data_IF_611545403065
#
_entry.id   IF_611545403065
#
_cell.length_a   1.000
_cell.length_b   1.000
_cell.length_c   1.000
_cell.angle_alpha   90.00
_cell.angle_beta   90.00
_cell.angle_gamma   90.00
#
_symmetry.space_group_name_H-M   'P 1'
#
loop_
_entity.id
_entity.type
_entity.pdbx_description
1 polymer ?
#
# COMPACT_ATOMS: atom_id res chain seq x y z
N UNK A 1 -67.98 15.73 30.61
CA UNK A 1 -68.38 13.78 31.11
C UNK A 1 -67.27 12.82 30.60
N UNK A 2 -66.93 12.10 31.36
CA UNK A 2 -66.16 11.13 31.17
C UNK A 2 -64.79 11.38 30.15
N UNK A 3 -64.10 11.61 30.63
CA UNK A 3 -62.28 10.96 29.74
C UNK A 3 -61.89 9.07 29.98
N UNK A 4 -62.13 8.65 28.75
CA UNK A 4 -61.55 7.31 28.61
C UNK A 4 -60.02 7.20 28.11
N UNK A 5 -59.52 6.25 29.42
CA UNK A 5 -58.09 6.13 29.22
C UNK A 5 -58.20 4.97 28.40
N UNK A 6 -57.56 5.18 27.20
CA UNK A 6 -57.03 3.94 26.62
C UNK A 6 -55.77 3.14 27.17
N UNK A 7 -56.06 2.10 27.54
CA UNK A 7 -54.58 1.41 28.06
C UNK A 7 -53.97 1.23 27.27
N UNK A 8 -52.12 1.23 27.67
CA UNK A 8 -50.79 1.42 26.54
C UNK A 8 -50.79 0.31 26.87
N UNK A 9 -50.75 -0.54 25.64
CA UNK A 9 -50.15 -2.18 25.97
C UNK A 9 -48.48 -1.95 25.89
N UNK A 10 -47.97 -1.57 27.51
CA UNK A 10 -46.66 -1.83 27.48
C UNK A 10 -45.79 -2.73 27.13
N UNK A 11 -45.11 -2.42 26.19
CA UNK A 11 -44.14 -3.89 25.58
C UNK A 11 -42.78 -3.50 26.32
N UNK A 12 -42.58 -4.34 27.21
CA UNK A 12 -41.52 -4.94 27.91
C UNK A 12 -40.54 -5.24 27.31
N UNK A 13 -39.73 -4.45 26.99
CA UNK A 13 -37.92 -4.75 26.51
C UNK A 13 -37.14 -5.65 27.66
N UNK A 14 -37.26 -6.79 27.41
CA UNK A 14 -36.53 -7.66 28.34
C UNK A 14 -34.85 -7.29 27.77
N UNK A 15 -34.18 -6.02 28.61
CA UNK A 15 -33.09 -6.05 28.49
C UNK A 15 -32.42 -7.78 28.90
N UNK A 16 -32.33 -9.21 28.23
CA UNK A 16 -31.38 -9.93 28.43
C UNK A 16 -30.12 -9.47 28.79
N UNK A 17 -29.62 -9.15 29.92
CA UNK A 17 -28.35 -8.97 30.22
C UNK A 17 -27.75 -10.08 30.24
N UNK A 18 -26.83 -10.49 29.14
CA UNK A 18 -25.86 -11.77 29.12
C UNK A 18 -25.01 -11.35 30.23
N UNK A 19 -25.25 -12.20 31.38
CA UNK A 19 -24.24 -12.22 32.47
C UNK A 19 -22.89 -12.60 31.39
N UNK A 20 -21.42 -12.20 31.41
CA UNK A 20 -20.85 -12.71 30.45
C UNK A 20 -19.94 -13.56 31.81
N UNK A 21 -19.57 -15.06 31.91
CA UNK A 21 -19.40 -16.04 32.98
C UNK A 21 -18.20 -15.12 33.46
N UNK A 22 -18.49 -14.57 34.84
CA UNK A 22 -17.12 -14.61 35.48
C UNK A 22 -16.64 -15.52 35.81
N UNK A 23 -15.24 -15.81 35.54
CA UNK A 23 -14.42 -16.39 35.89
C UNK A 23 -13.94 -17.09 37.13
N UNK A 24 -13.83 -17.92 37.89
CA UNK A 24 -13.75 -18.07 39.07
C UNK A 24 -11.94 -17.49 39.48
N UNK A 25 -11.82 -17.31 40.60
CA UNK A 25 -10.52 -16.74 41.39
C UNK A 25 -9.51 -17.93 40.57
N UNK A 26 -10.14 -19.40 41.17
CA UNK A 26 -9.44 -20.77 41.12
C UNK A 26 -9.08 -21.29 39.67
N UNK A 27 -9.85 -20.38 38.89
CA UNK A 27 -9.80 -20.73 36.75
C UNK A 27 -8.34 -19.40 36.78
N UNK A 28 -8.86 -18.38 37.49
CA UNK A 28 -7.70 -17.30 36.47
C UNK A 28 -6.29 -17.73 37.36
N UNK A 29 -6.23 -18.70 38.62
CA UNK A 29 -4.95 -18.93 38.94
C UNK A 29 -4.34 -19.64 38.14
N UNK A 30 -5.46 -21.13 37.97
CA UNK A 30 -4.99 -22.25 36.93
C UNK A 30 -4.48 -21.60 35.69
N UNK A 31 -5.17 -20.54 35.23
CA UNK A 31 -4.46 -20.17 33.38
C UNK A 31 -3.19 -19.29 33.66
N UNK A 32 -2.87 -18.76 34.68
CA UNK A 32 -1.73 -18.13 35.09
C UNK A 32 -0.39 -18.71 35.46
N UNK A 33 -1.03 -19.97 36.03
CA UNK A 33 0.61 -20.94 36.60
C UNK A 33 0.60 -22.10 35.05
N UNK A 34 -0.57 -22.19 34.44
CA UNK A 34 -0.22 -22.62 32.92
C UNK A 34 -1.06 -22.00 31.71
N UNK A 35 -0.72 -20.81 31.37
CA UNK A 35 -0.66 -19.95 30.28
C UNK A 35 -1.33 -20.74 29.21
N UNK A 36 -2.66 -20.67 28.44
CA UNK A 36 -2.29 -21.53 27.47
C UNK A 36 -1.96 -21.24 25.62
N UNK A 37 -1.88 -22.00 24.89
CA UNK A 37 -0.95 -21.64 23.89
C UNK A 37 -1.20 -20.17 23.17
N UNK A 38 -2.39 -19.91 22.91
CA UNK A 38 -2.72 -18.54 22.22
C UNK A 38 -2.24 -17.34 23.38
N UNK A 39 -2.26 -17.53 24.72
CA UNK A 39 -1.36 -16.54 25.17
C UNK A 39 0.24 -16.57 25.09
N UNK A 40 0.77 -17.19 24.25
CA UNK A 40 2.31 -17.83 24.75
C UNK A 40 2.61 -15.96 22.67
N UNK A 41 4.00 -15.32 23.90
CA UNK A 41 4.38 -14.10 22.77
C UNK A 41 4.73 -14.91 21.33
N UNK A 42 4.72 -14.08 20.06
CA UNK A 42 5.14 -13.98 19.17
C UNK A 42 6.23 -13.16 18.34
N UNK A 43 7.20 -13.54 17.31
CA UNK A 43 7.91 -13.08 17.21
C UNK A 43 7.89 -12.11 15.58
N UNK A 44 8.53 -11.03 15.59
CA UNK A 44 8.63 -10.44 14.01
C UNK A 44 10.45 -11.38 13.34
N UNK A 45 9.74 -12.46 12.83
CA UNK A 45 11.23 -12.80 12.04
C UNK A 45 11.49 -12.26 11.04
N UNK A 46 12.50 -11.52 10.79
CA UNK A 46 12.72 -10.71 9.56
C UNK A 46 14.05 -11.30 8.95
N UNK A 47 13.84 -11.91 7.68
CA UNK A 47 14.59 -12.63 7.03
C UNK A 47 15.38 -11.36 5.74
N UNK A 48 17.21 -11.34 5.96
CA UNK A 48 17.45 -10.10 6.00
C UNK A 48 18.44 -10.96 4.27
N UNK A 49 18.20 -9.87 3.54
CA UNK A 49 18.41 -10.00 2.05
C UNK A 49 17.90 -11.19 1.75
N UNK A 50 18.96 -12.22 0.90
CA UNK A 50 19.21 -13.50 0.59
C UNK A 50 19.76 -14.32 1.56
N UNK A 51 20.29 -14.20 2.78
CA UNK A 51 20.80 -14.71 3.82
C UNK A 51 20.04 -15.56 4.68
N UNK A 52 19.24 -16.56 3.65
CA UNK A 52 18.42 -17.66 3.91
C UNK A 52 18.45 -18.89 3.91
N UNK A 53 18.50 -19.58 4.81
CA UNK A 53 18.60 -21.62 4.72
C UNK A 53 17.47 -22.29 5.15
N UNK A 54 16.98 -23.20 5.08
CA UNK A 54 16.03 -24.54 5.41
C UNK A 54 16.50 -24.87 6.41
N UNK A 55 18.22 -25.01 6.72
CA UNK A 55 19.15 -24.88 8.13
C UNK A 55 18.18 -24.62 8.96
N UNK A 56 18.62 -23.49 9.05
CA UNK A 56 18.71 -21.89 9.53
C UNK A 56 17.19 -21.84 10.36
N UNK A 57 16.32 -22.02 9.11
CA UNK A 57 14.61 -22.11 9.43
C UNK A 57 14.03 -23.06 10.41
N UNK A 58 14.88 -23.84 10.36
CA UNK A 58 14.48 -25.32 11.06
C UNK A 58 14.81 -24.95 12.50
N UNK A 59 16.15 -24.42 12.39
CA UNK A 59 16.62 -24.41 13.49
C UNK A 59 16.44 -22.94 14.88
N UNK A 60 16.03 -21.72 13.94
CA UNK A 60 15.32 -21.13 14.28
C UNK A 60 13.83 -21.23 15.32
N UNK A 61 13.32 -21.89 14.38
CA UNK A 61 11.61 -22.40 14.47
C UNK A 61 11.72 -23.14 15.76
N UNK A 62 12.67 -24.14 16.26
CA UNK A 62 13.17 -25.40 17.18
C UNK A 62 13.36 -24.49 18.48
N UNK A 63 14.27 -23.63 18.28
CA UNK A 63 14.83 -22.49 19.62
C UNK A 63 13.53 -21.67 20.10
N UNK A 64 12.88 -21.09 19.19
CA UNK A 64 11.38 -20.81 19.42
C UNK A 64 10.54 -21.13 20.58
N UNK A 65 10.35 -22.35 20.09
CA UNK A 65 9.51 -23.19 20.51
C UNK A 65 10.10 -24.02 21.55
N UNK A 66 11.12 -24.17 22.00
CA UNK A 66 11.90 -23.99 23.17
C UNK A 66 11.83 -23.89 24.15
N UNK A 67 12.14 -22.21 23.76
CA UNK A 67 11.99 -20.68 24.26
C UNK A 67 10.77 -20.32 24.83
N UNK A 68 9.37 -21.21 24.37
CA UNK A 68 7.99 -21.02 24.57
C UNK A 68 7.27 -20.29 24.11
N UNK A 69 7.98 -19.44 22.74
CA UNK A 69 6.82 -18.72 21.78
C UNK A 69 5.78 -19.49 21.19
N UNK A 70 5.10 -18.85 20.81
CA UNK A 70 3.73 -19.36 20.30
C UNK A 70 3.42 -19.11 18.51
N UNK A 71 4.42 -18.12 18.00
CA UNK A 71 4.24 -18.01 16.48
C UNK A 71 6.08 -17.48 15.95
N UNK A 72 5.88 -16.96 14.76
CA UNK A 72 6.40 -15.30 13.62
C UNK A 72 5.53 -15.34 13.10
N UNK A 73 5.93 -13.89 12.57
CA UNK A 73 5.16 -13.06 11.41
C UNK A 73 6.29 -12.77 10.79
N UNK A 74 6.62 -13.31 9.39
CA UNK A 74 8.05 -13.25 8.22
C UNK A 74 7.85 -12.19 7.73
N UNK A 75 8.53 -11.58 7.96
CA UNK A 75 9.28 -10.32 6.76
C UNK A 75 10.33 -10.42 6.08
N UNK A 76 10.57 -10.19 4.67
CA UNK A 76 11.49 -10.52 3.85
C UNK A 76 12.38 -8.93 3.68
N UNK A 77 13.08 -8.58 3.87
CA UNK A 77 13.85 -7.28 3.80
C UNK A 77 14.80 -7.26 2.82
N UNK A 78 15.18 -5.90 2.68
CA UNK A 78 16.51 -5.73 2.31
C UNK A 78 17.34 -5.75 3.03
N UNK A 79 18.79 -5.86 2.89
CA UNK A 79 19.40 -6.00 3.91
C UNK A 79 19.89 -4.77 4.18
N UNK A 80 19.59 -4.41 5.61
CA UNK A 80 20.55 -3.58 6.60
C UNK A 80 19.15 -3.05 7.57
N UNK A 81 19.94 -2.56 8.83
CA UNK A 81 19.25 -2.21 9.42
C UNK A 81 19.38 -0.30 9.94
N UNK A 82 19.17 0.03 8.36
CA UNK A 82 19.16 1.27 8.10
C UNK A 82 18.38 1.56 7.69
N UNK A 83 17.22 3.12 7.33
CA UNK A 83 16.29 3.26 6.86
C UNK A 83 16.18 3.54 5.42
N UNK A 84 17.05 3.16 4.71
CA UNK A 84 17.04 2.27 3.22
C UNK A 84 17.62 1.06 2.79
N UNK A 85 17.04 0.61 1.71
CA UNK A 85 17.77 -0.40 1.03
C UNK A 85 19.11 -0.51 1.07
N UNK A 86 19.41 -1.64 1.24
CA UNK A 86 20.87 -2.65 0.75
C UNK A 86 21.05 -3.09 0.52
N UNK A 87 22.18 -4.07 -0.25
CA UNK A 87 22.69 -5.69 -0.21
C UNK A 87 23.24 -6.19 0.68
N UNK A 88 23.05 -7.09 1.10
CA UNK A 88 24.36 -7.98 1.87
C UNK A 88 25.10 -8.08 0.62
N UNK A 89 26.60 -7.66 0.84
CA UNK A 89 27.13 -8.26 -0.71
C UNK A 89 27.75 -9.51 -0.31
N UNK A 90 28.54 -10.46 -0.89
CA UNK A 90 28.51 -12.03 -0.37
C UNK A 90 27.51 -13.17 0.37
N UNK A 91 26.40 -12.33 -0.02
CA UNK A 91 25.35 -13.64 0.24
C UNK A 91 25.69 -14.99 -0.35
N UNK A 92 25.53 -16.24 0.34
CA UNK A 92 25.59 -17.14 0.22
C UNK A 92 24.45 -17.63 -0.63
N UNK A 93 23.42 -17.23 -0.61
CA UNK A 93 22.27 -17.76 -1.61
C UNK A 93 21.80 -16.51 -2.19
N UNK A 94 22.28 -15.87 -3.08
CA UNK A 94 21.79 -14.34 -3.51
C UNK A 94 20.70 -14.84 -4.62
N UNK A 95 20.67 -15.90 -5.13
CA UNK A 95 19.11 -16.34 -5.60
C UNK A 95 17.52 -16.05 -5.04
N UNK A 96 18.02 -15.71 -3.79
CA UNK A 96 16.79 -15.84 -2.64
C UNK A 96 16.03 -14.22 -2.73
N UNK A 97 15.65 -14.18 -3.79
CA UNK A 97 14.91 -13.11 -3.68
C UNK A 97 13.32 -13.23 -3.41
N UNK A 98 12.87 -11.91 -2.25
CA UNK A 98 11.58 -11.96 -1.81
C UNK A 98 10.20 -12.90 -3.54
N UNK A 99 9.03 -13.29 -3.21
CA UNK A 99 8.53 -13.72 -3.93
C UNK A 99 8.66 -14.18 -5.22
N UNK A 100 10.19 -14.95 -5.34
CA UNK A 100 10.62 -15.84 -6.27
C UNK A 100 10.26 -17.38 -6.00
N UNK A 101 10.50 -18.23 -6.76
CA UNK A 101 10.58 -19.74 -6.59
C UNK A 101 11.42 -20.07 -5.63
N UNK A 102 12.00 -20.12 -5.56
CA UNK A 102 13.62 -20.38 -4.34
C UNK A 102 13.43 -19.65 -3.15
N UNK A 103 12.38 -18.72 -3.25
CA UNK A 103 11.98 -17.95 -1.62
C UNK A 103 10.89 -18.59 -1.46
N UNK A 104 9.88 -18.92 -2.36
CA UNK A 104 8.77 -19.59 -1.80
C UNK A 104 8.46 -21.15 -1.42
N UNK A 105 10.01 -21.98 -1.70
CA UNK A 105 10.25 -22.69 -1.29
C UNK A 105 10.94 -23.12 0.31
N UNK A 106 11.40 -22.12 0.58
CA UNK A 106 11.79 -21.56 2.15
C UNK A 106 10.38 -21.24 2.99
N UNK A 107 9.58 -20.84 2.30
CA UNK A 107 8.12 -20.34 2.64
C UNK A 107 7.51 -21.20 3.26
N UNK A 108 7.15 -22.42 2.36
CA UNK A 108 6.79 -23.85 2.34
C UNK A 108 7.29 -24.70 3.46
N UNK A 109 8.85 -24.69 3.59
CA UNK A 109 9.42 -25.43 4.46
C UNK A 109 8.99 -24.42 5.81
N UNK A 110 9.01 -23.28 5.99
CA UNK A 110 9.13 -22.59 7.17
C UNK A 110 7.23 -23.19 7.67
N UNK A 111 6.36 -22.97 7.00
CA UNK A 111 5.14 -23.06 7.25
C UNK A 111 5.04 -24.71 7.83
N UNK A 112 5.70 -25.23 7.08
CA UNK A 112 5.99 -27.00 7.15
C UNK A 112 6.27 -27.22 8.66
N UNK A 113 7.34 -26.67 8.97
CA UNK A 113 8.21 -26.65 10.17
C UNK A 113 6.99 -26.04 11.41
N UNK A 114 6.60 -24.55 11.19
CA UNK A 114 5.85 -24.44 12.22
C UNK A 114 4.55 -25.55 12.47
N UNK A 115 3.78 -25.73 11.38
CA UNK A 115 2.76 -26.81 11.64
C UNK A 115 3.90 -28.19 12.34
N UNK A 116 4.80 -28.54 12.32
CA UNK A 116 5.19 -29.66 12.94
C UNK A 116 5.65 -29.07 14.50
N UNK A 117 5.90 -28.12 14.35
CA UNK A 117 6.28 -27.76 16.01
C UNK A 117 4.78 -26.95 16.56
N UNK A 118 3.34 -27.29 16.19
CA UNK A 118 2.83 -25.98 16.25
C UNK A 118 2.84 -25.03 16.80
N UNK A 119 3.45 -24.19 15.95
CA UNK A 119 3.56 -22.56 16.24
C UNK A 119 2.93 -22.09 14.98
N UNK A 120 2.37 -21.01 15.42
CA UNK A 120 1.23 -20.13 14.83
C UNK A 120 2.74 -19.46 13.39
N UNK A 121 1.75 -19.10 11.84
CA UNK A 121 2.85 -18.74 11.04
C UNK A 121 2.38 -17.61 10.15
N UNK A 122 2.43 -16.50 10.73
CA UNK A 122 2.57 -15.40 9.31
C UNK A 122 3.21 -14.97 8.76
N UNK A 123 2.90 -13.88 7.63
CA UNK A 123 3.72 -13.86 6.43
C UNK A 123 3.18 -12.23 6.03
N UNK A 124 4.06 -11.44 6.02
CA UNK A 124 3.84 -9.97 5.17
C UNK A 124 2.75 -10.00 3.78
N UNK A 125 2.35 -9.45 3.63
CA UNK A 125 1.50 -8.93 2.52
C UNK A 125 2.20 -8.27 0.93
N UNK A 126 3.74 -7.98 1.26
CA UNK A 126 4.75 -8.07 0.36
C UNK A 126 6.22 -8.18 0.91
N UNK A 127 6.95 -7.71 -0.04
CA UNK A 127 8.59 -7.32 0.68
C UNK A 127 8.75 -6.03 1.49
N UNK A 128 9.77 -6.35 2.19
CA UNK A 128 9.82 -5.10 3.07
C UNK A 128 9.01 -5.36 4.37
N UNK A 129 8.86 -3.82 4.99
CA UNK A 129 7.86 -4.10 6.27
C UNK A 129 6.60 -3.06 6.21
N UNK A 130 6.67 -2.55 5.17
CA UNK A 130 5.40 -1.45 4.80
C UNK A 130 4.86 -1.73 3.75
N UNK A 131 3.48 -2.04 4.52
CA UNK A 131 2.03 -1.61 3.63
C UNK A 131 1.54 -2.36 2.74
N UNK A 132 1.59 -2.21 1.42
CA UNK A 132 0.97 -2.99 0.22
C UNK A 132 1.27 -2.90 -1.22
N UNK A 133 1.69 -3.78 -1.93
CA UNK A 133 2.60 -3.39 -3.18
C UNK A 133 3.46 -4.48 -3.79
N UNK A 134 4.11 -4.20 -4.88
CA UNK A 134 4.80 -5.44 -5.99
C UNK A 134 4.85 -5.17 -7.13
N UNK A 135 6.05 -6.09 -7.53
CA UNK A 135 6.60 -5.29 -9.78
C UNK A 135 5.03 -6.08 -10.14
N UNK A 136 3.79 -6.09 -9.55
CA UNK A 136 2.72 -7.09 -10.47
C UNK A 136 1.91 -5.61 -10.06
N UNK A 137 1.56 -4.75 -9.32
CA UNK A 137 0.97 -3.64 -9.58
C UNK A 137 1.35 -2.57 -10.78
N UNK A 138 0.29 -2.13 -11.39
CA UNK A 138 0.66 -1.07 -12.68
C UNK A 138 0.48 0.25 -11.84
N UNK A 139 0.90 1.03 -13.04
CA UNK A 139 0.42 2.60 -12.77
C UNK A 139 -0.73 2.75 -12.48
N UNK A 140 -1.92 2.37 -12.97
CA UNK A 140 -3.25 2.32 -12.92
C UNK A 140 -3.59 1.86 -11.69
N UNK A 141 -2.89 0.60 -10.96
CA UNK A 141 -3.30 0.76 -9.33
C UNK A 141 -2.70 1.25 -8.48
N UNK A 142 -1.39 1.69 -8.56
CA UNK A 142 -0.68 2.26 -7.74
C UNK A 142 -1.27 3.51 -7.14
N UNK A 143 -0.60 4.30 -5.87
CA UNK A 143 -1.31 5.23 -5.26
C UNK A 143 -1.14 6.90 -6.77
N UNK A 144 -2.07 7.43 -6.00
CA UNK A 144 -2.35 8.16 -7.22
C UNK A 144 -1.48 9.70 -7.22
N UNK A 145 -1.06 10.68 -7.97
CA UNK A 145 -0.37 11.99 -7.49
C UNK A 145 -1.20 13.23 -8.46
N UNK A 146 -2.07 13.89 -7.87
CA UNK A 146 -2.71 14.70 -8.78
C UNK A 146 -1.54 15.98 -9.10
N UNK A 147 -1.71 15.90 -10.56
CA UNK A 147 -0.48 16.77 -11.19
C UNK A 147 -1.41 17.82 -12.44
N UNK A 148 -1.07 19.20 -12.61
CA UNK A 148 -1.50 19.85 -13.65
C UNK A 148 -0.18 20.58 -14.49
N UNK A 149 -1.02 20.89 -15.61
CA UNK A 149 -0.27 22.08 -16.30
C UNK A 149 -0.96 23.33 -16.77
N UNK A 150 -0.28 24.41 -17.01
CA UNK A 150 -0.93 25.58 -16.82
C UNK A 150 -0.85 26.62 -18.73
N UNK A 151 -1.91 27.06 -19.22
CA UNK A 151 -2.17 27.85 -20.47
C UNK A 151 -2.58 29.21 -20.39
N UNK A 152 -2.02 29.91 -20.85
CA UNK A 152 -2.22 31.37 -20.62
C UNK A 152 -3.11 31.90 -21.64
N UNK A 153 -4.36 32.22 -21.44
CA UNK A 153 -5.37 32.82 -23.00
C UNK A 153 -5.55 34.20 -22.60
N UNK A 154 -5.41 35.14 -23.38
CA UNK A 154 -6.05 36.48 -23.13
C UNK A 154 -7.28 36.60 -24.33
N UNK A 155 -8.66 36.42 -23.76
CA UNK A 155 -9.47 36.83 -24.65
C UNK A 155 -10.10 38.29 -24.59
N UNK A 156 -11.28 38.31 -25.25
CA UNK A 156 -11.94 37.51 -25.93
C UNK A 156 -11.39 36.81 -27.31
N UNK A 157 -11.07 35.65 -27.47
CA UNK A 157 -10.55 35.14 -28.98
C UNK A 157 -11.27 33.52 -28.60
N UNK A 158 -11.15 33.10 -30.37
CA UNK A 158 -11.45 31.50 -30.36
C UNK A 158 -10.06 30.70 -30.26
N UNK A 159 -9.53 30.42 -28.87
CA UNK A 159 -8.47 29.32 -29.30
C UNK A 159 -8.85 28.55 -29.23
N UNK A 160 -7.81 28.11 -30.29
CA UNK A 160 -7.42 25.99 -30.46
C UNK A 160 -5.91 25.78 -30.25
N UNK A 161 -5.82 25.23 -29.63
CA UNK A 161 -4.59 24.42 -29.08
C UNK A 161 -4.63 23.16 -28.45
N UNK A 162 -3.72 22.58 -28.59
CA UNK A 162 -3.23 21.38 -27.66
C UNK A 162 -2.50 21.82 -26.25
N UNK A 163 -3.54 21.78 -25.15
CA UNK A 163 -2.83 21.34 -24.04
C UNK A 163 -2.01 20.39 -23.26
N UNK A 164 -0.41 20.61 -22.87
CA UNK A 164 0.38 20.45 -22.94
C UNK A 164 0.18 19.08 -21.16
N UNK A 165 0.29 18.08 -21.17
CA UNK A 165 0.07 17.23 -19.72
C UNK A 165 1.40 17.64 -18.40
N UNK A 166 1.52 17.41 -17.36
CA UNK A 166 2.36 18.18 -16.58
C UNK A 166 3.27 17.06 -16.70
N UNK A 167 4.48 17.79 -16.30
CA UNK A 167 5.79 16.89 -16.08
C UNK A 167 6.11 16.97 -14.65
N UNK A 168 6.07 15.77 -13.92
CA UNK A 168 6.14 15.86 -12.40
C UNK A 168 7.60 15.63 -12.38
N UNK A 169 8.85 15.23 -11.37
CA UNK A 169 9.81 14.61 -11.01
C UNK A 169 9.19 13.02 -11.28
N UNK A 170 10.15 12.57 -12.06
CA UNK A 170 10.03 10.87 -12.37
C UNK A 170 10.77 10.60 -11.25
N UNK A 171 11.24 10.88 -10.19
CA UNK A 171 11.98 9.89 -9.11
C UNK A 171 10.99 9.34 -8.23
N UNK A 172 11.22 8.77 -7.47
CA UNK A 172 10.23 8.19 -6.46
C UNK A 172 9.73 8.84 -5.54
N UNK A 173 8.69 8.71 -4.84
CA UNK A 173 8.10 9.80 -4.06
C UNK A 173 8.52 8.73 -2.33
N UNK A 174 9.61 8.81 -2.15
CA UNK A 174 9.98 8.30 -1.07
C UNK A 174 11.11 9.11 -0.14
N UNK A 175 10.90 9.02 1.13
CA UNK A 175 11.40 9.82 2.17
C UNK A 175 13.35 9.71 2.25
N UNK A 176 13.42 8.36 1.89
CA UNK A 176 15.48 8.16 1.88
C UNK A 176 15.29 7.85 0.43
N UNK A 177 16.95 7.80 0.24
CA UNK A 177 17.57 7.26 -1.41
C UNK A 177 17.74 6.39 -0.60
N UNK A 178 17.75 5.23 -1.92
CA UNK A 178 18.17 3.73 -2.02
C UNK A 178 19.84 3.32 -2.68
N UNK A 179 20.31 2.22 -2.58
CA UNK A 179 21.94 2.15 -3.13
C UNK A 179 20.97 1.68 -4.16
N UNK A 180 21.25 2.73 -5.24
CA UNK A 180 21.00 1.81 -6.80
C UNK A 180 22.53 0.87 -7.38
N UNK A 181 22.41 -0.71 -7.20
CA UNK A 181 23.35 -1.52 -7.87
C UNK A 181 23.77 -1.65 -9.52
N UNK A 182 23.34 -0.64 -10.35
CA UNK A 182 23.45 -0.72 -11.41
C UNK A 182 24.40 0.83 -11.44
N UNK A 183 24.63 1.67 -10.69
CA UNK A 183 25.86 2.71 -10.28
C UNK A 183 26.28 3.09 -9.08
N UNK A 184 25.94 2.33 -8.39
CA UNK A 184 26.71 2.74 -7.05
C UNK A 184 26.30 3.50 -6.20
N UNK A 185 25.08 4.52 -6.48
CA UNK A 185 25.24 5.83 -5.86
C UNK A 185 23.90 5.31 -5.21
N UNK A 186 23.63 6.16 -3.65
CA UNK A 186 22.63 6.79 -3.12
C UNK A 186 21.53 7.77 -3.57
N UNK A 187 20.10 6.86 -4.65
CA UNK A 187 19.54 8.15 -5.05
C UNK A 187 18.09 7.43 -4.65
N UNK A 188 17.11 8.50 -4.97
CA UNK A 188 15.35 8.08 -5.66
C UNK A 188 15.84 7.21 -6.79
N UNK A 189 15.38 5.78 -6.89
CA UNK A 189 14.68 5.50 -7.90
C UNK A 189 14.05 6.35 -9.03
N UNK A 190 14.80 6.22 -10.37
CA UNK A 190 13.71 6.85 -11.44
C UNK A 190 12.41 5.85 -11.85
N UNK A 191 11.03 6.68 -11.82
CA UNK A 191 9.97 5.52 -11.88
C UNK A 191 9.43 6.11 -12.98
N UNK A 192 10.12 5.82 -14.23
CA UNK A 192 9.31 6.00 -16.07
C UNK A 192 7.56 6.44 -16.08
N UNK A 193 7.32 5.51 -15.26
CA UNK A 193 5.26 5.56 -15.71
C UNK A 193 5.07 6.43 -14.33
N UNK A 194 5.86 7.57 -13.72
CA UNK A 194 5.27 8.80 -13.37
C UNK A 194 5.13 9.93 -14.45
N UNK A 195 5.73 9.86 -15.73
CA UNK A 195 5.90 10.23 -16.96
C UNK A 195 5.01 9.75 -18.21
N UNK A 196 4.90 8.43 -17.98
CA UNK A 196 4.03 7.98 -19.37
C UNK A 196 2.57 7.67 -18.81
N UNK A 197 2.23 7.15 -17.60
CA UNK A 197 0.96 7.27 -17.45
C UNK A 197 0.24 8.25 -16.99
N UNK A 198 -1.16 8.79 -18.03
CA UNK A 198 -1.42 9.66 -17.36
C UNK A 198 -3.07 10.03 -17.42
N UNK A 199 -3.71 10.04 -16.67
CA UNK A 199 -5.16 10.14 -16.95
C UNK A 199 -6.05 11.74 -16.67
N UNK A 200 -6.70 12.05 -17.74
CA UNK A 200 -6.90 13.00 -17.34
C UNK A 200 -8.57 13.39 -16.14
N UNK A 201 -8.47 14.40 -15.52
CA UNK A 201 -9.01 14.52 -14.43
C UNK A 201 -10.26 15.43 -14.76
N UNK A 202 -9.32 16.77 -14.99
CA UNK A 202 -9.96 18.26 -15.21
C UNK A 202 -9.24 19.29 -16.28
N UNK A 203 -9.93 20.08 -16.92
CA UNK A 203 -9.91 21.08 -17.24
C UNK A 203 -10.74 22.25 -17.46
N UNK A 204 -9.89 23.42 -16.10
CA UNK A 204 -10.36 24.28 -15.78
C UNK A 204 -10.16 25.95 -16.05
N UNK A 205 -10.93 26.49 -16.89
CA UNK A 205 -10.66 27.96 -16.74
C UNK A 205 -10.40 29.29 -15.73
N UNK A 206 -9.87 29.57 -15.47
CA UNK A 206 -9.65 30.58 -13.99
C UNK A 206 -9.10 31.88 -14.68
N UNK A 207 -9.69 32.82 -13.74
CA UNK A 207 -9.41 34.18 -14.17
C UNK A 207 -7.66 34.38 -13.69
N UNK A 208 -6.93 35.02 -14.27
CA UNK A 208 -4.96 35.27 -14.36
C UNK A 208 -5.00 35.58 -12.76
N UNK A 209 -5.64 36.30 -12.23
CA UNK A 209 -4.90 37.28 -11.20
C UNK A 209 -6.59 37.25 -10.07
N UNK A 210 -5.87 37.16 -9.04
CA UNK A 210 -7.05 37.32 -7.82
C UNK A 210 -7.25 35.89 -6.92
N UNK A 211 -7.61 35.84 -6.12
CA UNK A 211 -8.78 34.78 -5.36
C UNK A 211 -10.04 34.93 -6.66
N UNK A 212 -10.39 33.24 -6.55
CA UNK A 212 -11.27 32.92 -7.51
C UNK A 212 -12.14 32.38 -6.85
N UNK A 213 -13.67 33.04 -7.05
CA UNK A 213 -14.95 32.43 -6.68
C UNK A 213 -14.86 31.53 -7.24
N UNK A 214 -15.66 30.18 -6.91
CA UNK A 214 -16.09 28.57 -7.63
C UNK A 214 -16.88 29.47 -9.24
N UNK A 215 -17.74 29.90 -8.77
CA UNK A 215 -18.73 30.65 -10.02
C UNK A 215 -17.98 31.68 -11.10
N UNK A 216 -16.55 32.06 -10.74
CA UNK A 216 -15.98 32.64 -12.20
C UNK A 216 -14.89 31.80 -12.65
N UNK A 217 -15.45 30.53 -12.20
CA UNK A 217 -14.07 29.19 -12.98
C UNK A 217 -14.92 28.54 -13.98
N UNK A 218 -14.80 28.56 -15.32
CA UNK A 218 -15.09 27.81 -16.19
C UNK A 218 -14.78 26.42 -16.78
N UNK A 219 -15.25 24.99 -16.58
CA UNK A 219 -15.28 23.67 -16.68
C UNK A 219 -15.30 23.70 -18.45
N UNK A 220 -14.10 23.32 -18.78
CA UNK A 220 -13.37 23.09 -19.82
C UNK A 220 -13.28 21.23 -20.47
N UNK A 221 -13.69 20.63 -19.81
CA UNK A 221 -13.33 19.40 -19.63
C UNK A 221 -13.92 18.52 -21.17
N UNK A 222 -15.10 18.91 -21.04
CA UNK A 222 -15.81 18.35 -21.95
C UNK A 222 -15.25 18.96 -23.60
N UNK A 223 -14.49 19.95 -23.63
CA UNK A 223 -14.38 20.64 -24.66
C UNK A 223 -12.78 20.52 -25.54
N UNK A 224 -12.23 19.45 -24.68
CA UNK A 224 -10.20 18.99 -24.69
C UNK A 224 -11.02 17.60 -25.12
N UNK A 225 -10.47 17.35 -26.51
CA UNK A 225 -10.39 16.22 -27.15
C UNK A 225 -9.29 14.88 -26.01
N UNK A 226 -10.02 13.61 -26.52
CA UNK A 226 -8.70 12.81 -26.17
C UNK A 226 -7.31 12.79 -25.93
N UNK A 227 -7.16 13.58 -27.16
CA UNK A 227 -5.68 13.88 -28.19
C UNK A 227 -5.11 15.20 -27.20
N UNK A 228 -5.76 15.71 -26.61
CA UNK A 228 -5.19 17.01 -26.10
C UNK A 228 -5.92 18.61 -26.35
N UNK A 229 -6.32 18.34 -27.07
CA UNK A 229 -6.71 20.00 -28.55
C UNK A 229 -7.90 20.41 -27.42
N UNK A 230 -7.94 21.44 -27.40
CA UNK A 230 -9.03 22.36 -26.63
C UNK A 230 -9.66 23.25 -27.78
N UNK A 231 -10.85 23.08 -28.38
CA UNK A 231 -11.69 24.55 -29.30
C UNK A 231 -12.20 25.57 -28.31
N UNK A 232 -12.23 26.23 -27.50
CA UNK A 232 -12.79 27.35 -27.08
C UNK A 232 -13.24 28.75 -27.03
N UNK A 233 -13.93 29.38 -27.09
CA UNK A 233 -14.23 30.88 -27.17
C UNK A 233 -14.06 31.30 -25.93
N UNK A 234 -13.02 31.76 -25.82
CA UNK A 234 -12.84 33.03 -24.41
C UNK A 234 -13.02 33.98 -24.11
N UNK A 235 -13.80 34.17 -23.22
CA UNK A 235 -14.68 35.47 -23.15
C UNK A 235 -13.43 36.71 -22.72
N UNK A 236 -14.13 37.76 -22.85
CA UNK A 236 -13.12 38.84 -22.54
C UNK A 236 -12.22 38.72 -20.81
N UNK A 237 -11.24 38.85 -20.86
CA UNK A 237 -10.19 38.71 -19.49
C UNK A 237 -9.25 37.83 -20.11
N UNK A 238 -8.17 37.74 -18.61
CA UNK A 238 -7.04 36.86 -19.43
C UNK A 238 -7.19 35.39 -18.03
N UNK A 239 -7.12 34.59 -18.64
CA UNK A 239 -7.28 33.40 -18.09
C UNK A 239 -6.03 32.20 -17.79
N UNK A 240 -6.09 31.74 -16.83
CA UNK A 240 -5.38 30.87 -16.86
C UNK A 240 -6.25 29.44 -16.97
N UNK A 241 -5.90 27.90 -18.22
CA UNK A 241 -6.08 27.53 -18.06
C UNK A 241 -5.22 26.19 -17.39
N UNK A 242 -6.08 25.64 -16.53
CA UNK A 242 -5.61 24.45 -15.72
C UNK A 242 -5.78 23.04 -16.68
N UNK A 243 -4.58 21.98 -17.15
CA UNK A 243 -4.99 20.48 -16.97
C UNK A 243 -5.05 19.66 -16.05
N UNK A 244 -5.83 19.40 -15.27
CA UNK A 244 -5.21 18.48 -14.37
C UNK A 244 -5.65 17.65 -14.86
N UNK A 245 -4.68 16.27 -14.22
CA UNK A 245 -4.47 14.75 -14.55
C UNK A 245 -3.98 14.09 -13.13
N UNK A 246 -4.17 12.89 -13.48
CA UNK A 246 -3.41 12.04 -12.30
C UNK A 246 -2.32 11.16 -13.17
N UNK A 247 -1.32 11.05 -12.29
CA UNK A 247 -0.25 9.98 -12.39
C UNK A 247 -0.17 8.72 -11.11
N UNK A 248 0.82 8.08 -11.72
CA UNK A 248 1.29 7.01 -10.50
C UNK A 248 2.32 8.06 -9.04
N UNK A 249 1.76 8.12 -7.83
CA UNK A 249 2.87 8.85 -7.06
C UNK A 249 4.29 7.98 -6.95
N UNK A 250 4.47 7.04 -7.75
CA UNK A 250 5.84 6.75 -7.75
C UNK A 250 6.54 6.41 -6.75
N UNK A 251 5.59 5.73 -5.29
CA UNK A 251 5.98 5.31 -4.42
C UNK A 251 6.11 4.02 -3.97
N UNK A 252 7.10 3.31 -4.10
CA UNK A 252 7.61 2.00 -3.97
C UNK A 252 8.21 1.45 -2.75
N UNK A 253 7.85 -0.31 -2.77
CA UNK A 253 8.27 -0.96 -1.50
C UNK A 253 9.58 -0.59 -0.89
N UNK A 254 9.40 -0.60 0.58
CA UNK A 254 10.39 -0.34 1.42
C UNK A 254 10.56 -1.07 3.11
N UNK A 255 11.81 -1.40 3.04
CA UNK A 255 12.81 -1.73 2.22
C UNK A 255 12.73 -3.48 1.78
N UNK A 256 12.95 -3.84 0.63
CA UNK A 256 12.55 -4.13 -0.09
C UNK A 256 14.10 -4.73 -0.89
N UNK A 257 14.99 -5.58 -1.22
CA UNK A 257 15.76 -6.31 -2.25
C UNK A 257 14.97 -5.43 -3.39
N UNK A 258 16.49 -5.02 -4.14
CA UNK A 258 16.02 -4.32 -5.65
C UNK A 258 15.40 -5.06 -6.84
N UNK A 259 15.06 -6.28 -7.05
CA UNK A 259 14.57 -7.27 -7.78
C UNK A 259 13.43 -7.16 -7.09
N UNK A 260 12.91 -7.40 -6.20
CA UNK A 260 11.56 -6.97 -5.72
C UNK A 260 10.75 -6.06 -5.42
N UNK A 261 11.55 -4.91 -5.68
CA UNK A 261 10.47 -3.78 -5.72
C UNK A 261 9.39 -3.65 -6.57
N UNK A 262 8.75 -2.95 -6.72
CA UNK A 262 7.70 -1.95 -7.20
C UNK A 262 6.70 -1.58 -6.79
N UNK A 263 5.56 -0.87 -7.40
CA UNK A 263 4.59 0.20 -6.50
C UNK A 263 3.59 -0.45 -5.79
N UNK A 264 3.32 0.72 -4.53
CA UNK A 264 2.51 0.79 -3.88
C UNK A 264 1.39 0.86 -4.58
N UNK A 265 0.14 -0.44 -4.18
CA UNK A 265 -1.04 -0.22 -4.34
C UNK A 265 -1.85 1.11 -4.14
N UNK A 266 -2.92 1.36 -4.42
CA UNK A 266 -3.50 2.38 -4.34
C UNK A 266 -4.12 2.47 -2.95
N UNK A 267 -4.51 2.91 -1.79
CA UNK A 267 -4.75 3.03 -1.14
C UNK A 267 -6.37 3.55 -0.84
N UNK A 268 -6.85 4.21 -1.74
CA UNK A 268 -7.89 4.43 -1.98
C UNK A 268 -8.47 3.89 -2.62
N UNK A 269 -8.37 3.09 -3.55
CA UNK A 269 -9.21 2.17 -4.34
C UNK A 269 -9.20 0.79 -3.99
N UNK A 270 -10.51 -0.04 -4.03
CA UNK A 270 -10.66 -1.05 -3.32
C UNK A 270 -10.19 -2.29 -4.29
N UNK A 271 -10.55 -1.59 -5.29
CA UNK A 271 -10.04 -2.94 -6.34
C UNK A 271 -8.44 -3.06 -6.55
N UNK A 272 -7.76 -1.91 -6.30
CA UNK A 272 -6.63 -2.32 -6.22
C UNK A 272 -5.96 -2.80 -4.67
N UNK A 273 -6.41 -2.92 -3.67
CA UNK A 273 -6.25 -3.56 -2.71
C UNK A 273 -6.77 -4.65 -2.81
N UNK A 274 -7.79 -5.24 -3.40
CA UNK A 274 -8.70 -6.55 -3.50
C UNK A 274 -7.47 -7.24 -4.56
N UNK A 275 -7.04 -6.74 -5.77
CA UNK A 275 -6.30 -7.09 -6.46
C UNK A 275 -4.96 -7.98 -5.64
N UNK A 276 -4.51 -6.79 -5.31
CA UNK A 276 -3.11 -6.94 -4.40
C UNK A 276 -3.08 -8.56 -3.10
N UNK A 277 -4.63 -8.14 -2.72
CA UNK A 277 -4.54 -9.92 -2.02
C UNK A 277 -4.81 -10.87 -2.42
N UNK A 278 -5.28 -10.72 -3.46
CA UNK A 278 -5.65 -11.89 -3.87
C UNK A 278 -4.65 -12.58 -4.76
N UNK A 279 -3.16 -11.48 -5.41
CA UNK A 279 -2.51 -12.11 -5.85
C UNK A 279 -1.83 -12.55 -4.65
N UNK A 280 -1.24 -12.22 -3.67
CA UNK A 280 -0.59 -12.62 -2.58
C UNK A 280 -1.41 -14.07 -2.25
N UNK A 281 -2.28 -14.11 -1.77
CA UNK A 281 -3.28 -15.20 -1.43
C UNK A 281 -2.98 -16.14 -2.76
N UNK A 282 -3.12 -15.79 -4.12
CA UNK A 282 -2.77 -16.66 -5.33
C UNK A 282 -1.70 -17.21 -5.18
N UNK A 283 -0.31 -16.59 -5.05
CA UNK A 283 0.68 -17.40 -5.12
C UNK A 283 1.33 -18.26 -3.58
N UNK A 284 1.18 -17.73 -2.61
CA UNK A 284 1.06 -17.93 -1.63
C UNK A 284 0.05 -19.63 -1.59
N UNK A 285 -1.09 -20.05 -2.36
CA UNK A 285 -1.87 -21.29 -2.65
C UNK A 285 -1.13 -22.53 -3.25
N UNK A 286 -0.30 -21.55 -4.34
CA UNK A 286 0.23 -22.23 -5.65
C UNK A 286 1.59 -23.23 -5.06
N UNK A 287 2.64 -21.92 -4.14
CA UNK A 287 3.79 -22.15 -3.80
C UNK A 287 3.12 -23.26 -2.24
#
# INVERSE_FOLDING_TARGET
>A
MKYRLRSGLGVAILCSVFAAPSMRADELDAIFQKPPAEARPEVLWMWMGSNISSNGITRDLELLREAGYGGTSIFSLADVCTPWAGIISNSPTPEIVAFTEPWWKLIRHAAGESKRLGLNFGMHNCAGYESSGGPWITPELSMQDVVWSQTAVSGPTNYSGTLSRAKPDPRAVQSFPVHNPTNGKLEKPVVPARLEYFRDLAVLALPATGVVAKENMIDLSSKMSADGKLDWEAPPGNWIIYRFGLTTKGKLLQPSQWEAIGLECDKMNPAAIEMHLNHIIGEAKKH
#
